data_IF_705682095336
#
_entry.id   IF_705682095336
#
_cell.length_a   1.000
_cell.length_b   1.000
_cell.length_c   1.000
_cell.angle_alpha   90.00
_cell.angle_beta   90.00
_cell.angle_gamma   90.00
#
_symmetry.space_group_name_H-M   'P 1'
#
loop_
_entity.id
_entity.type
_entity.pdbx_description
1 polymer ?
#
# COMPACT_ATOMS: atom_id res chain seq x y z
N UNK A 1 30.63 19.18 4.36
CA UNK A 1 29.09 18.88 5.29
C UNK A 1 29.49 17.60 5.54
N UNK A 2 30.05 17.42 7.05
CA UNK A 2 29.59 15.99 7.83
C UNK A 2 28.92 15.37 7.55
N UNK A 3 29.02 14.07 6.93
CA UNK A 3 27.96 13.09 7.33
C UNK A 3 27.17 12.88 8.57
N UNK A 4 25.84 13.22 8.10
CA UNK A 4 24.94 13.29 9.00
C UNK A 4 24.58 11.76 9.74
N UNK A 5 25.06 10.85 10.37
CA UNK A 5 24.99 9.73 10.65
C UNK A 5 23.31 9.67 11.36
N UNK A 6 22.47 8.86 10.76
CA UNK A 6 20.91 8.57 11.22
C UNK A 6 21.34 7.29 12.12
N UNK A 7 20.56 7.49 12.76
CA UNK A 7 20.05 6.29 13.99
C UNK A 7 19.47 5.02 13.10
N UNK A 8 19.93 4.21 13.13
CA UNK A 8 19.45 2.78 12.74
C UNK A 8 18.04 2.29 13.18
N UNK A 9 16.66 2.04 12.39
CA UNK A 9 15.96 1.45 12.97
C UNK A 9 16.15 0.11 13.53
N UNK A 10 14.91 -0.14 14.75
CA UNK A 10 14.79 -1.02 14.97
C UNK A 10 13.70 -1.89 15.38
N UNK A 11 13.88 -3.01 15.49
CA UNK A 11 12.23 -3.29 15.93
C UNK A 11 11.26 -2.82 16.76
N UNK A 12 11.70 -2.62 18.02
CA UNK A 12 11.21 -1.84 19.25
C UNK A 12 11.10 -0.33 18.71
N UNK A 13 11.52 0.12 17.46
CA UNK A 13 11.38 1.68 17.12
C UNK A 13 11.06 1.51 15.53
N UNK A 14 10.66 0.97 14.83
CA UNK A 14 10.76 0.85 13.77
C UNK A 14 10.34 2.33 12.91
N UNK A 15 11.14 2.44 11.71
CA UNK A 15 10.87 3.87 11.05
C UNK A 15 9.74 3.93 9.99
N UNK A 16 8.92 4.93 10.56
CA UNK A 16 7.24 5.50 9.72
C UNK A 16 8.14 5.81 8.63
N UNK A 17 8.00 5.02 7.51
CA UNK A 17 8.09 5.12 5.75
C UNK A 17 7.07 5.79 5.20
N UNK A 18 7.04 6.89 4.95
CA UNK A 18 6.14 7.95 4.34
C UNK A 18 6.32 7.73 2.67
N UNK A 19 4.96 7.95 1.69
CA UNK A 19 4.92 8.06 0.71
C UNK A 19 5.07 10.03 0.12
N UNK A 20 5.75 9.85 -0.78
CA UNK A 20 5.76 11.14 -1.47
C UNK A 20 5.83 11.11 -3.22
N UNK A 21 4.61 11.45 -3.64
CA UNK A 21 4.46 11.64 -5.04
C UNK A 21 4.91 12.91 -5.81
N UNK A 22 5.28 14.26 -4.77
CA UNK A 22 5.36 15.51 -4.94
C UNK A 22 6.03 16.03 -4.17
N UNK A 23 6.80 17.13 -4.05
CA UNK A 23 7.55 17.98 -2.92
C UNK A 23 6.42 18.75 -2.08
N UNK A 24 5.17 18.61 -2.05
CA UNK A 24 4.73 19.05 -1.03
C UNK A 24 4.20 17.93 -0.40
N UNK A 25 3.80 16.78 -0.56
CA UNK A 25 3.49 15.09 0.11
C UNK A 25 5.04 14.92 1.12
N UNK A 26 6.08 15.58 0.27
CA UNK A 26 7.52 15.33 0.69
C UNK A 26 7.70 16.34 2.09
N UNK A 27 7.26 17.34 1.97
CA UNK A 27 7.27 18.26 3.27
C UNK A 27 6.41 17.91 4.24
N UNK A 28 5.30 17.53 3.93
CA UNK A 28 4.07 17.16 4.30
C UNK A 28 4.40 16.14 5.89
N UNK A 29 5.26 15.24 5.25
CA UNK A 29 5.95 13.71 5.70
C UNK A 29 6.59 14.43 6.69
N UNK A 30 8.42 15.09 6.04
CA UNK A 30 8.58 15.66 7.29
C UNK A 30 7.95 16.41 8.44
N UNK A 31 7.27 17.33 7.93
CA UNK A 31 6.50 18.01 9.14
C UNK A 31 5.56 17.06 10.15
N UNK A 32 5.21 15.83 9.44
CA UNK A 32 4.49 14.81 10.54
C UNK A 32 5.42 14.04 11.27
N UNK A 33 6.85 14.47 11.12
CA UNK A 33 7.88 13.63 11.70
C UNK A 33 8.20 12.23 10.91
N UNK A 34 8.10 12.16 9.75
CA UNK A 34 8.57 10.76 9.44
C UNK A 34 9.92 10.39 9.63
N UNK A 35 10.08 9.01 9.68
CA UNK A 35 11.58 9.06 10.06
C UNK A 35 12.37 8.30 8.40
N UNK A 36 11.52 8.21 7.34
CA UNK A 36 11.65 7.78 6.26
C UNK A 36 10.86 8.42 5.33
N UNK A 37 11.23 9.04 3.80
CA UNK A 37 10.32 9.19 3.03
C UNK A 37 10.83 8.01 1.78
N UNK A 38 9.54 7.47 0.89
CA UNK A 38 10.23 6.82 0.01
C UNK A 38 9.33 7.70 -1.46
N UNK A 39 10.25 7.80 -2.38
CA UNK A 39 9.63 8.15 -3.41
C UNK A 39 10.05 7.63 -4.75
N UNK A 40 9.78 8.18 -6.29
CA UNK A 40 10.10 7.91 -7.40
C UNK A 40 10.88 8.71 -8.32
N UNK A 41 11.18 8.28 -9.26
CA UNK A 41 11.43 9.23 -10.30
C UNK A 41 10.74 9.08 -11.89
N UNK A 42 10.89 9.78 -12.38
CA UNK A 42 10.03 9.92 -13.48
C UNK A 42 10.74 8.06 -14.64
N UNK A 43 11.36 7.80 -14.70
CA UNK A 43 11.84 6.41 -15.21
C UNK A 43 11.81 5.78 -14.12
N UNK A 44 11.91 4.27 -14.09
CA UNK A 44 11.74 3.16 -13.47
C UNK A 44 11.27 2.49 -12.09
N UNK A 45 10.31 4.30 -12.18
CA UNK A 45 9.43 3.87 -11.09
C UNK A 45 7.68 3.05 -10.80
N UNK A 46 7.50 2.08 -10.06
CA UNK A 46 5.62 1.98 -10.24
C UNK A 46 5.09 2.96 -10.08
N UNK A 47 4.68 3.84 -9.84
CA UNK A 47 4.55 4.90 -10.05
C UNK A 47 4.76 5.90 -10.90
N UNK A 48 4.66 5.60 -12.03
CA UNK A 48 5.19 7.01 -13.09
C UNK A 48 4.19 7.53 -13.56
N UNK A 49 3.28 7.30 -13.08
CA UNK A 49 1.77 8.42 -13.57
C UNK A 49 1.65 9.52 -11.76
N UNK A 50 2.58 8.99 -10.78
CA UNK A 50 2.45 10.41 -10.04
C UNK A 50 3.35 11.40 -10.92
N UNK A 51 3.34 12.64 -10.11
CA UNK A 51 4.72 13.76 -10.44
C UNK A 51 6.05 13.50 -10.61
N UNK A 52 6.60 12.93 -9.50
CA UNK A 52 7.32 12.31 -9.62
C UNK A 52 9.33 12.98 -9.12
N UNK A 53 10.01 12.93 -9.32
CA UNK A 53 10.92 13.85 -8.85
C UNK A 53 12.07 13.83 -10.01
N UNK A 54 13.03 15.37 -10.67
CA UNK A 54 13.79 15.13 -11.09
C UNK A 54 15.06 15.32 -10.08
N UNK A 55 16.65 14.97 -10.62
CA UNK A 55 17.32 14.80 -9.69
C UNK A 55 17.80 15.68 -9.37
N UNK A 56 17.65 17.09 -9.52
CA UNK A 56 18.10 17.98 -8.92
C UNK A 56 17.38 18.27 -7.58
N UNK A 57 16.17 18.55 -8.12
CA UNK A 57 14.90 18.40 -7.43
C UNK A 57 15.07 17.48 -5.58
N UNK A 58 15.24 16.34 -5.95
CA UNK A 58 15.44 14.94 -5.16
C UNK A 58 17.46 15.49 -4.79
N UNK A 59 18.26 16.27 -5.22
CA UNK A 59 19.33 16.12 -4.30
C UNK A 59 18.82 17.62 -3.56
N UNK A 60 17.97 18.45 -3.27
CA UNK A 60 17.95 19.29 -2.22
C UNK A 60 17.12 18.65 -1.70
N UNK A 61 15.87 18.22 -1.42
CA UNK A 61 15.07 17.48 -0.87
C UNK A 61 15.76 16.34 -0.23
N UNK A 62 16.72 15.82 -0.47
CA UNK A 62 17.16 14.77 0.29
C UNK A 62 18.44 15.55 1.00
N UNK A 63 19.50 16.51 1.27
CA UNK A 63 19.47 17.47 1.93
C UNK A 63 18.24 17.80 3.18
N UNK A 64 17.34 18.58 2.84
CA UNK A 64 16.57 18.94 3.35
C UNK A 64 16.33 17.61 4.37
N UNK A 65 15.89 16.04 4.19
CA UNK A 65 15.69 15.17 4.79
C UNK A 65 16.48 14.85 5.66
N UNK A 66 17.78 14.93 5.05
CA UNK A 66 18.79 14.18 6.40
C UNK A 66 19.21 15.97 7.63
N UNK A 67 18.89 16.68 7.12
CA UNK A 67 18.80 18.02 7.92
C UNK A 67 17.54 18.11 9.24
N UNK A 68 16.53 17.48 8.94
CA UNK A 68 15.54 16.73 9.71
C UNK A 68 15.43 15.63 9.98
N UNK A 69 16.42 15.01 9.92
CA UNK A 69 16.93 13.60 10.47
C UNK A 69 16.02 12.23 9.95
N UNK A 70 15.79 12.64 8.72
CA UNK A 70 14.90 11.85 7.98
C UNK A 70 15.22 10.93 6.92
N UNK A 71 14.99 9.54 6.82
CA UNK A 71 16.22 8.90 5.06
C UNK A 71 14.93 9.62 4.31
N UNK A 72 15.60 9.02 2.53
CA UNK A 72 15.30 9.02 1.55
C UNK A 72 15.53 7.54 0.75
N UNK A 73 14.15 6.70 0.12
CA UNK A 73 14.79 5.79 -0.64
C UNK A 73 13.68 5.70 -2.10
N UNK A 74 14.37 6.07 -3.25
CA UNK A 74 14.45 6.11 -4.34
C UNK A 74 13.49 4.69 -4.62
N UNK A 75 12.60 4.89 -5.14
CA UNK A 75 12.22 3.76 -5.73
C UNK A 75 12.21 3.54 -6.82
N UNK A 76 13.25 2.26 -7.48
CA UNK A 76 13.33 1.97 -9.19
C UNK A 76 12.86 0.41 -9.20
N UNK A 77 11.50 0.46 -8.82
CA UNK A 77 10.89 -1.33 -8.86
C UNK A 77 9.69 -1.68 -9.54
N UNK A 78 10.43 -1.75 -11.01
CA UNK A 78 10.25 -1.99 -12.04
C UNK A 78 10.96 -3.18 -12.68
N UNK A 79 10.51 -3.91 -13.96
CA UNK A 79 11.39 -4.82 -14.27
C UNK A 79 12.24 -3.99 -15.16
N UNK A 80 13.55 -4.22 -15.78
CA UNK A 80 14.73 -4.00 -16.49
C UNK A 80 14.74 -4.39 -18.14
N UNK A 81 14.39 -4.13 -18.67
CA UNK A 81 14.77 -4.97 -20.01
C UNK A 81 16.19 -4.89 -20.17
N UNK A 82 17.27 -5.45 -21.10
CA UNK A 82 18.20 -5.52 -21.41
C UNK A 82 18.65 -4.31 -21.86
N UNK A 83 17.89 -3.92 -22.58
CA UNK A 83 18.36 -2.77 -24.21
C UNK A 83 17.88 -1.38 -22.69
N UNK A 84 17.48 -1.52 -21.55
CA UNK A 84 17.32 -0.51 -20.25
C UNK A 84 18.50 -0.69 -19.26
N UNK A 85 19.23 -1.73 -19.54
CA UNK A 85 20.58 -1.81 -18.53
C UNK A 85 21.10 -0.73 -18.40
N UNK A 86 21.79 -0.26 -19.67
CA UNK A 86 22.60 1.03 -19.50
C UNK A 86 22.40 2.53 -19.13
N UNK A 87 20.86 2.33 -19.10
CA UNK A 87 20.03 3.39 -19.04
C UNK A 87 20.14 3.84 -17.21
N UNK A 88 19.59 1.92 -16.55
CA UNK A 88 19.02 2.27 -15.55
C UNK A 88 20.67 2.15 -14.72
N UNK A 89 21.64 1.87 -15.49
CA UNK A 89 23.19 1.87 -14.44
C UNK A 89 23.36 3.30 -14.59
N UNK A 90 23.80 4.58 -15.58
CA UNK A 90 23.70 5.51 -15.68
C UNK A 90 23.27 6.26 -14.37
N UNK A 91 21.27 5.85 -14.25
CA UNK A 91 20.41 6.80 -13.28
C UNK A 91 21.38 6.50 -11.91
N UNK A 92 21.34 5.06 -11.28
CA UNK A 92 21.74 4.78 -10.49
C UNK A 92 23.27 5.38 -10.13
N UNK A 93 24.03 5.52 -10.94
CA UNK A 93 25.23 6.03 -10.84
C UNK A 93 25.26 7.43 -10.34
N UNK A 94 24.21 8.83 -11.04
CA UNK A 94 23.97 9.91 -10.44
C UNK A 94 23.21 9.95 -9.63
N UNK A 95 22.57 8.91 -9.25
CA UNK A 95 22.32 8.69 -7.69
C UNK A 95 23.07 8.61 -6.83
N UNK A 96 23.88 7.82 -6.98
CA UNK A 96 25.37 7.72 -5.94
C UNK A 96 26.13 8.77 -6.24
N UNK A 97 26.17 9.34 -6.70
CA UNK A 97 27.43 10.59 -6.99
C UNK A 97 26.52 12.24 -6.62
N UNK A 98 25.27 12.20 -6.59
CA UNK A 98 24.58 13.51 -6.99
C UNK A 98 23.48 13.92 -5.74
N UNK A 99 22.10 12.81 -5.83
CA UNK A 99 22.28 12.63 -4.85
C UNK A 99 22.11 12.07 -3.59
N UNK A 100 22.87 10.99 -3.46
CA UNK A 100 23.05 10.31 -2.36
C UNK A 100 22.14 10.13 -1.30
N UNK A 101 21.27 9.30 -1.52
CA UNK A 101 19.68 8.82 -0.88
C UNK A 101 20.25 7.49 0.19
N UNK A 102 19.61 7.41 1.00
CA UNK A 102 20.00 6.37 1.75
C UNK A 102 19.49 4.73 1.33
N UNK A 103 18.84 4.66 0.46
CA UNK A 103 18.75 3.84 -0.42
C UNK A 103 17.77 3.61 -1.77
N UNK A 104 18.05 2.54 -2.03
CA UNK A 104 16.79 2.35 -3.25
C UNK A 104 15.76 1.09 -3.79
N UNK A 105 15.07 1.34 -3.81
CA UNK A 105 13.74 0.31 -3.62
C UNK A 105 13.79 -0.69 -5.02
N UNK A 106 13.63 -1.87 -5.27
CA UNK A 106 13.97 -2.52 -6.47
C UNK A 106 13.21 -3.48 -6.82
N UNK A 107 12.95 -3.81 -7.80
CA UNK A 107 12.07 -5.44 -8.00
C UNK A 107 13.46 -5.94 -8.33
N UNK A 108 13.46 -6.02 -9.93
CA UNK A 108 14.14 -6.54 -10.60
C UNK A 108 15.63 -6.95 -10.02
N UNK A 109 15.93 -7.97 -9.88
CA UNK A 109 17.05 -8.58 -9.23
C UNK A 109 18.68 -8.03 -9.66
N UNK A 110 18.08 -8.38 -11.07
CA UNK A 110 19.44 -7.68 -11.76
C UNK A 110 20.36 -6.02 -11.46
N UNK A 111 18.82 -5.25 -10.68
CA UNK A 111 19.19 -4.22 -10.10
C UNK A 111 20.31 -4.06 -8.70
N UNK A 112 20.27 -5.28 -7.91
CA UNK A 112 21.10 -5.51 -6.78
C UNK A 112 22.45 -5.10 -7.66
N UNK A 113 22.92 -6.33 -8.64
CA UNK A 113 24.34 -6.19 -9.17
C UNK A 113 24.26 -4.48 -9.83
N UNK A 114 23.70 -4.13 -10.75
CA UNK A 114 23.45 -3.22 -10.63
C UNK A 114 24.23 -1.90 -10.65
N UNK A 115 23.43 -1.88 -8.94
CA UNK A 115 23.86 -1.02 -8.04
C UNK A 115 25.07 -0.94 -7.64
N UNK A 116 25.43 -2.28 -6.96
CA UNK A 116 27.33 -2.31 -6.97
C UNK A 116 27.94 -2.35 -7.24
N UNK A 117 27.66 -2.25 -9.32
CA UNK A 117 28.67 -2.16 -9.85
C UNK A 117 28.31 -0.32 -11.04
N UNK A 118 27.57 0.34 -10.24
CA UNK A 118 26.80 1.68 -9.90
C UNK A 118 28.19 2.67 -9.27
N UNK A 119 28.55 1.73 -7.86
CA UNK A 119 29.39 2.48 -6.86
C UNK A 119 28.10 3.08 -5.93
N UNK A 120 26.92 2.15 -6.14
CA UNK A 120 25.88 2.70 -4.90
C UNK A 120 26.16 1.92 -3.56
N UNK A 121 26.65 2.84 -2.31
CA UNK A 121 26.76 2.84 -1.19
C UNK A 121 25.74 2.35 -0.16
N UNK A 122 24.94 2.79 -0.52
CA UNK A 122 23.02 2.75 0.06
C UNK A 122 22.71 1.66 0.57
N UNK A 123 21.43 1.31 1.11
CA UNK A 123 20.53 0.17 1.15
C UNK A 123 20.23 -0.08 -0.17
N UNK A 124 20.10 -1.27 -0.64
CA UNK A 124 19.20 -2.23 -1.67
C UNK A 124 17.96 -2.71 -0.68
N UNK A 125 17.00 -2.53 -1.40
CA UNK A 125 15.71 -2.96 -0.71
C UNK A 125 14.88 -3.81 -1.84
N UNK A 126 14.69 -4.45 -1.45
CA UNK A 126 13.81 -5.30 -2.51
C UNK A 126 12.48 -5.06 -2.34
N UNK A 127 11.68 -4.63 -3.21
CA UNK A 127 10.16 -4.44 -3.16
C UNK A 127 9.20 -5.27 -3.08
N UNK A 128 8.44 -5.16 -2.60
CA UNK A 128 7.15 -5.80 -2.16
C UNK A 128 6.90 -6.36 -3.58
N UNK A 129 6.94 -6.16 -4.96
CA UNK A 129 7.07 -6.79 -6.12
C UNK A 129 8.07 -7.92 -6.61
N UNK A 130 9.01 -7.86 -5.87
CA UNK A 130 9.89 -9.16 -5.95
C UNK A 130 8.82 -10.42 -5.13
N UNK A 131 8.16 -10.22 -4.38
CA UNK A 131 7.41 -11.19 -4.03
C UNK A 131 7.80 -12.41 -3.00
N UNK A 132 9.03 -11.93 -2.09
CA UNK A 132 9.35 -13.00 -1.26
C UNK A 132 8.32 -12.91 -0.06
N UNK A 133 7.55 -14.23 -0.10
CA UNK A 133 6.63 -15.15 0.36
C UNK A 133 7.05 -16.34 1.50
N UNK A 134 8.40 -16.58 1.46
CA UNK A 134 8.93 -17.54 2.10
C UNK A 134 10.11 -17.58 2.63
N UNK A 135 10.33 -17.97 4.26
CA UNK A 135 11.65 -18.14 4.76
C UNK A 135 12.87 -17.75 4.23
N UNK A 136 12.88 -19.12 3.39
CA UNK A 136 13.78 -19.24 2.27
C UNK A 136 14.59 -18.27 1.36
N UNK A 137 13.82 -17.74 0.95
CA UNK A 137 13.58 -16.45 0.00
C UNK A 137 14.79 -15.20 0.36
N UNK A 138 14.46 -15.13 2.14
CA UNK A 138 15.11 -14.26 2.80
C UNK A 138 16.12 -14.54 2.88
N UNK A 139 17.11 -15.91 3.19
CA UNK A 139 18.18 -15.95 2.43
C UNK A 139 18.68 -15.93 1.11
N UNK A 140 18.23 -16.14 0.18
CA UNK A 140 18.35 -16.06 -1.21
C UNK A 140 18.44 -14.33 -1.63
N UNK A 141 17.59 -13.74 -0.87
CA UNK A 141 18.01 -12.41 -0.79
C UNK A 141 19.19 -11.48 -0.22
N UNK A 142 19.07 -12.23 0.72
CA UNK A 142 20.50 -11.39 1.43
C UNK A 142 21.67 -11.85 1.04
N UNK A 143 22.14 -13.05 0.10
CA UNK A 143 22.85 -14.07 -0.46
C UNK A 143 23.35 -12.95 -2.04
N UNK A 144 22.00 -12.35 -2.69
CA UNK A 144 22.10 -11.85 -3.42
C UNK A 144 22.52 -10.43 -2.87
N UNK A 145 22.62 -9.62 -1.70
CA UNK A 145 23.09 -8.95 -1.44
C UNK A 145 21.69 -7.56 -1.25
N UNK A 146 20.88 -7.86 -0.87
CA UNK A 146 19.60 -7.14 -0.36
C UNK A 146 19.98 -6.43 0.89
N UNK A 147 19.93 -5.33 1.29
CA UNK A 147 19.45 -4.89 2.77
C UNK A 147 18.35 -5.29 3.77
N UNK A 148 17.16 -5.05 2.87
CA UNK A 148 16.16 -5.28 3.48
C UNK A 148 14.80 -5.73 2.09
N UNK A 149 13.91 -6.69 2.96
CA UNK A 149 13.03 -6.79 2.08
C UNK A 149 11.44 -6.84 2.30
N UNK A 150 10.42 -5.72 1.48
CA UNK A 150 9.46 -5.46 1.79
C UNK A 150 8.40 -6.25 1.94
N UNK A 151 7.76 -6.94 2.59
CA UNK A 151 6.96 -7.95 2.60
C UNK A 151 5.84 -7.65 1.91
N UNK A 152 5.49 -8.94 1.05
CA UNK A 152 3.81 -8.67 0.26
C UNK A 152 2.44 -8.51 1.12
N UNK A 153 1.95 -7.43 0.68
CA UNK A 153 0.48 -8.03 1.71
C UNK A 153 -0.26 -8.78 1.77
N UNK A 154 0.01 -9.97 1.02
CA UNK A 154 -1.06 -11.60 0.77
C UNK A 154 -0.42 -12.14 2.26
N UNK A 155 0.36 -12.05 3.13
CA UNK A 155 0.85 -12.35 4.52
C UNK A 155 -0.19 -12.48 5.31
N UNK A 156 -0.60 -13.22 6.40
CA UNK A 156 -1.22 -12.50 7.30
C UNK A 156 -0.42 -12.30 8.40
N UNK A 157 -0.57 -12.10 9.62
CA UNK A 157 0.51 -11.53 11.14
C UNK A 157 0.85 -12.79 11.15
N UNK A 158 0.78 -14.01 11.39
CA UNK A 158 1.61 -15.15 11.25
C UNK A 158 2.55 -15.61 10.60
N UNK A 159 2.07 -15.30 9.63
CA UNK A 159 2.95 -15.69 8.76
C UNK A 159 4.25 -14.58 8.89
N UNK A 160 4.08 -13.07 8.68
CA UNK A 160 4.90 -11.98 8.75
C UNK A 160 5.85 -12.54 9.99
N UNK A 161 5.02 -12.95 11.10
CA UNK A 161 6.45 -13.07 12.07
C UNK A 161 6.72 -14.28 11.81
N UNK A 162 6.52 -15.55 11.61
CA UNK A 162 7.50 -16.42 11.05
C UNK A 162 8.51 -16.18 9.90
N UNK A 163 8.39 -15.43 9.15
CA UNK A 163 9.44 -14.18 8.10
C UNK A 163 10.23 -13.89 9.44
N UNK A 164 10.00 -13.07 10.45
CA UNK A 164 10.99 -12.28 11.33
C UNK A 164 11.35 -13.29 12.15
N UNK A 165 10.61 -14.63 12.87
CA UNK A 165 11.80 -15.69 13.43
C UNK A 165 12.83 -16.32 12.31
N UNK A 166 12.65 -16.22 11.14
CA UNK A 166 13.63 -16.75 9.93
C UNK A 166 14.61 -15.78 9.57
N UNK A 167 14.33 -14.81 9.40
CA UNK A 167 14.75 -13.58 9.00
C UNK A 167 16.14 -13.96 9.11
N UNK A 168 17.55 -14.22 8.52
CA UNK A 168 18.94 -14.48 8.62
C UNK A 168 19.14 -12.84 9.23
N UNK A 169 20.45 -12.94 10.01
CA UNK A 169 21.18 -11.81 10.68
C UNK A 169 21.33 -10.93 9.93
N UNK A 170 21.79 -9.39 9.79
CA UNK A 170 21.99 -8.37 8.53
C UNK A 170 20.76 -8.35 7.47
N UNK A 171 19.76 -8.51 7.81
CA UNK A 171 18.70 -8.31 6.80
C UNK A 171 17.42 -8.43 7.50
N UNK A 172 17.21 -6.66 6.92
CA UNK A 172 16.23 -6.42 7.89
C UNK A 172 14.47 -6.55 6.91
N UNK A 173 13.72 -6.25 7.68
CA UNK A 173 12.18 -6.58 7.31
C UNK A 173 11.54 -5.11 6.96
N UNK A 174 10.11 -4.77 5.84
CA UNK A 174 9.90 -4.27 6.35
C UNK A 174 7.83 -4.41 5.64
N UNK A 175 6.93 -3.79 6.24
CA UNK A 175 6.07 -4.17 5.73
C UNK A 175 5.15 -2.76 5.84
N UNK A 176 3.66 -3.42 4.33
CA UNK A 176 3.09 -1.91 4.92
C UNK A 176 1.92 -1.82 5.69
N UNK A 177 1.21 -0.93 6.39
CA UNK A 177 0.65 -0.64 7.61
C UNK A 177 -0.34 0.08 7.31
N UNK A 178 -0.50 1.07 6.04
CA UNK A 178 -1.80 1.80 5.87
C UNK A 178 -1.64 2.18 4.05
N UNK A 179 -3.18 2.14 3.66
CA UNK A 179 -3.18 2.29 2.51
C UNK A 179 -3.65 1.67 1.19
N UNK A 180 -3.73 1.66 0.49
CA UNK A 180 -4.49 1.21 -0.95
C UNK A 180 -3.60 -0.12 -1.07
N UNK A 181 -4.86 -1.16 -1.37
CA UNK A 181 -4.11 -2.31 -1.68
C UNK A 181 -4.58 -2.94 -2.68
N UNK A 182 -3.78 -3.84 -3.45
CA UNK A 182 -4.11 -4.39 -4.76
C UNK A 182 -5.03 -5.69 -4.74
N UNK A 183 -5.62 -5.94 -5.74
CA UNK A 183 -6.91 -7.26 -5.70
C UNK A 183 -5.66 -8.39 -6.05
N UNK A 184 -5.08 -7.96 -6.59
CA UNK A 184 -3.86 -9.03 -7.43
C UNK A 184 -2.66 -9.26 -6.91
N UNK A 185 -1.58 -10.46 -6.91
CA UNK A 185 -0.55 -11.22 -6.23
C UNK A 185 0.27 -9.83 -6.58
N UNK A 186 1.35 -9.33 -5.34
CA UNK A 186 2.27 -8.50 -5.71
C UNK A 186 3.22 -9.39 -6.87
N UNK A 187 3.58 -8.27 -7.59
CA UNK A 187 4.69 -8.44 -8.34
C UNK A 187 4.20 -9.63 -9.56
N UNK A 188 3.09 -9.73 -9.99
CA UNK A 188 2.04 -11.17 -11.00
C UNK A 188 1.19 -10.69 -11.61
N UNK A 189 0.72 -9.18 -11.44
CA UNK A 189 0.01 -8.71 -12.07
C UNK A 189 0.13 -8.37 -13.61
N UNK A 190 -0.78 -9.22 -14.66
CA UNK A 190 -0.89 -8.82 -16.23
C UNK A 190 -2.21 -8.50 -16.73
N UNK A 191 -3.25 -7.85 -15.69
CA UNK A 191 -4.14 -7.52 -15.71
C UNK A 191 -4.08 -5.58 -16.55
N UNK A 192 -3.66 -5.32 -16.18
CA UNK A 192 -3.35 -3.92 -16.64
C UNK A 192 -2.69 -4.11 -18.08
N UNK A 193 -1.57 -4.87 -18.41
CA UNK A 193 -1.72 -5.59 -19.75
C UNK A 193 -2.70 -5.79 -20.62
N UNK A 194 -3.39 -6.34 -20.22
CA UNK A 194 -4.36 -7.12 -21.35
C UNK A 194 -5.77 -6.26 -21.11
N UNK A 195 -5.78 -5.68 -19.99
CA UNK A 195 -7.04 -4.93 -20.52
C UNK A 195 -6.88 -3.25 -21.09
N UNK A 196 -5.75 -2.68 -21.19
CA UNK A 196 -5.27 -1.32 -21.72
C UNK A 196 -3.62 -1.50 -22.24
N UNK A 197 -3.23 -2.36 -22.64
CA UNK A 197 -1.83 -2.59 -23.25
C UNK A 197 -0.62 -1.90 -22.66
N UNK A 198 -0.53 -1.64 -21.19
CA UNK A 198 -0.20 -0.96 -20.18
C UNK A 198 0.56 -1.96 -18.91
N UNK A 199 1.53 -2.07 -19.13
CA UNK A 199 1.93 -2.90 -17.94
C UNK A 199 2.17 -2.84 -16.56
N UNK A 200 1.45 -3.53 -15.59
CA UNK A 200 2.19 -2.92 -14.46
C UNK A 200 3.18 -2.80 -13.67
N UNK A 201 3.54 -4.05 -13.96
CA UNK A 201 5.10 -4.48 -13.39
C UNK A 201 6.26 -3.47 -14.20
N UNK A 202 5.68 -2.48 -15.33
CA UNK A 202 6.04 -1.49 -15.64
C UNK A 202 6.40 0.20 -15.30
N UNK A 203 5.67 0.03 -14.02
CA UNK A 203 4.77 1.34 -13.33
C UNK A 203 3.89 2.19 -14.32
N UNK A 204 2.82 0.81 -14.98
CA UNK A 204 2.04 2.23 -16.20
C UNK A 204 0.72 1.19 -15.75
N UNK A 205 0.48 0.37 -14.83
CA UNK A 205 -1.12 0.31 -14.00
C UNK A 205 -1.98 0.99 -14.45
N UNK A 206 -2.91 0.89 -15.60
CA UNK A 206 -4.11 1.61 -15.39
C UNK A 206 -5.31 1.16 -14.53
N UNK A 207 -5.50 0.51 -13.79
CA UNK A 207 -5.69 0.26 -12.46
C UNK A 207 -7.06 -0.25 -12.59
N UNK A 208 -7.32 -1.36 -13.73
CA UNK A 208 -8.24 -2.04 -13.92
C UNK A 208 -9.41 -2.60 -12.64
N UNK A 209 -8.57 -2.98 -11.58
CA UNK A 209 -9.61 -3.86 -11.00
C UNK A 209 -10.40 -2.15 -9.90
N UNK A 210 -10.30 -1.20 -10.40
CA UNK A 210 -10.76 0.11 -9.68
C UNK A 210 -11.81 0.30 -10.83
N UNK A 211 -12.18 -0.58 -12.03
CA UNK A 211 -12.96 0.08 -12.57
C UNK A 211 -14.53 -0.48 -12.51
N UNK A 212 -15.72 0.35 -13.27
CA UNK A 212 -16.99 -0.31 -12.90
C UNK A 212 -16.49 -1.60 -13.71
N UNK A 213 -17.43 -2.76 -13.61
CA UNK A 213 -17.46 -3.69 -14.35
C UNK A 213 -19.32 -4.10 -14.48
N UNK A 214 -19.89 -4.39 -15.60
CA UNK A 214 -21.39 -5.04 -15.62
C UNK A 214 -21.17 -6.79 -15.46
N UNK A 215 -21.89 -6.98 -14.78
CA UNK A 215 -22.59 -8.68 -14.88
C UNK A 215 -23.04 -8.85 -16.25
N UNK A 216 -22.65 -9.65 -16.21
CA UNK A 216 -23.36 -10.26 -18.10
C UNK A 216 -24.79 -11.12 -18.31
N UNK A 217 -25.82 -10.64 -17.92
CA UNK A 217 -27.18 -11.03 -17.48
C UNK A 217 -27.79 -12.57 -18.01
N UNK A 218 -26.52 -13.00 -18.98
CA UNK A 218 -26.55 -14.45 -19.63
C UNK A 218 -25.83 -15.24 -18.11
N UNK A 219 -24.25 -15.12 -17.88
CA UNK A 219 -24.21 -15.30 -16.70
C UNK A 219 -24.77 -15.13 -15.74
N UNK A 220 -25.15 -14.29 -15.27
CA UNK A 220 -25.77 -13.40 -13.92
C UNK A 220 -26.77 -14.54 -13.78
N UNK A 221 -27.71 -14.98 -14.60
CA UNK A 221 -28.97 -16.08 -15.20
C UNK A 221 -28.47 -17.51 -14.28
N UNK A 222 -27.00 -17.92 -15.03
CA UNK A 222 -26.51 -19.27 -14.89
C UNK A 222 -26.18 -19.25 -13.45
N UNK A 223 -25.73 -18.05 -13.01
CA UNK A 223 -24.89 -18.07 -11.51
C UNK A 223 -26.29 -18.34 -10.63
N UNK A 224 -27.36 -17.34 -10.52
CA UNK A 224 -28.55 -17.47 -9.86
C UNK A 224 -29.41 -18.86 -10.26
N UNK A 225 -29.68 -19.84 -11.06
CA UNK A 225 -30.06 -20.83 -10.97
C UNK A 225 -29.20 -21.86 -10.26
N UNK A 226 -27.41 -22.20 -10.58
CA UNK A 226 -26.88 -22.60 -9.97
C UNK A 226 -26.76 -22.40 -8.34
N UNK A 227 -27.33 -21.04 -7.82
CA UNK A 227 -27.23 -20.66 -6.07
C UNK A 227 -28.86 -20.99 -5.77
N UNK A 228 -29.70 -21.02 -6.43
CA UNK A 228 -31.09 -21.58 -6.13
C UNK A 228 -31.32 -23.19 -5.68
N UNK A 229 -30.15 -23.54 -7.21
CA UNK A 229 -30.05 -25.03 -6.84
C UNK A 229 -29.12 -25.53 -5.58
N UNK A 230 -28.57 -24.73 -5.22
CA UNK A 230 -27.59 -25.23 -3.87
C UNK A 230 -28.50 -25.04 -2.63
N UNK A 231 -29.34 -24.09 -2.89
CA UNK A 231 -29.78 -23.31 -1.68
C UNK A 231 -31.14 -24.93 -1.60
N UNK A 232 -31.83 -24.61 -2.68
CA UNK A 232 -32.56 -25.98 -2.70
C UNK A 232 -31.86 -27.82 -2.16
N UNK A 233 -31.02 -27.69 -2.34
CA UNK A 233 -29.73 -29.17 -2.25
C UNK A 233 -29.74 -29.09 -0.81
N UNK A 234 -29.19 -27.94 0.08
CA UNK A 234 -29.18 -27.34 1.40
C UNK A 234 -29.98 -27.65 2.09
N UNK A 235 -31.42 -27.37 1.63
CA UNK A 235 -32.32 -27.05 2.07
C UNK A 235 -33.44 -28.30 2.44
N UNK A 236 -32.97 -29.10 1.79
CA UNK A 236 -33.86 -31.09 1.87
C UNK A 236 -32.96 -31.36 2.48
N UNK A 237 -31.75 -31.56 3.20
CA UNK A 237 -30.75 -31.97 4.29
C UNK A 237 -31.17 -31.66 5.61
N UNK A 238 -32.14 -30.36 5.83
CA UNK A 238 -32.50 -29.24 6.95
C UNK A 238 -33.93 -29.62 7.77
N UNK A 239 -34.20 -30.54 7.44
CA UNK A 239 -35.38 -30.94 8.08
C UNK A 239 -35.55 -31.69 9.25
N UNK A 240 -35.24 -30.64 10.09
CA UNK A 240 -35.43 -30.62 11.57
C UNK A 240 -35.38 -29.40 12.61
N UNK A 241 -36.06 -28.35 13.01
CA UNK A 241 -36.20 -28.38 14.32
C UNK A 241 -36.48 -26.59 14.19
N UNK A 242 -37.60 -25.76 14.52
CA UNK A 242 -37.38 -24.14 15.09
C UNK A 242 -37.70 -23.23 14.24
N UNK A 243 -38.64 -22.95 14.51
CA UNK A 243 -39.41 -21.16 13.42
C UNK A 243 -38.91 -20.18 14.51
N UNK A 244 -37.62 -19.70 13.78
CA UNK A 244 -37.06 -18.37 14.25
C UNK A 244 -37.50 -17.22 13.28
N UNK A 245 -38.37 -16.79 13.39
CA UNK A 245 -39.06 -15.38 13.21
C UNK A 245 -38.48 -14.21 13.20
N UNK A 246 -37.24 -13.95 12.53
CA UNK A 246 -36.45 -13.15 12.67
C UNK A 246 -35.11 -12.63 11.19
N UNK A 247 -35.72 -13.12 10.37
CA UNK A 247 -34.74 -12.82 9.12
C UNK A 247 -34.97 -11.97 8.03
N UNK A 248 -34.55 -10.81 7.89
CA UNK A 248 -34.66 -9.82 7.50
C UNK A 248 -34.69 -10.29 5.83
N UNK A 249 -35.84 -10.54 4.61
CA UNK A 249 -36.44 -10.98 3.56
C UNK A 249 -34.98 -10.51 2.89
N UNK A 250 -34.39 -11.11 1.84
CA UNK A 250 -33.64 -10.89 0.94
C UNK A 250 -34.04 -9.99 -0.10
N UNK A 251 -33.83 -8.51 -0.49
CA UNK A 251 -34.30 -7.89 -1.36
C UNK A 251 -34.39 -8.33 -2.49
N UNK A 252 -36.08 -9.08 -3.37
CA UNK A 252 -35.52 -9.67 -4.52
C UNK A 252 -35.44 -8.75 -5.73
N UNK A 253 -34.56 -8.98 -6.12
CA UNK A 253 -33.29 -8.02 -7.29
C UNK A 253 -34.08 -8.86 -8.40
N UNK A 254 -34.54 -7.88 -9.35
CA UNK A 254 -35.08 -7.96 -10.80
C UNK A 254 -33.93 -8.84 -11.48
N UNK A 255 -34.02 -10.40 -11.94
CA UNK A 255 -32.94 -11.15 -12.91
C UNK A 255 -32.63 -10.26 -13.85
N UNK A 256 -33.12 -9.54 -14.25
CA UNK A 256 -32.90 -8.93 -15.50
C UNK A 256 -31.89 -7.52 -15.70
N UNK A 257 -31.56 -7.13 -14.89
CA UNK A 257 -30.63 -5.85 -14.69
C UNK A 257 -29.19 -6.41 -14.36
N UNK A 258 -28.06 -6.29 -14.83
CA UNK A 258 -26.82 -6.72 -14.38
C UNK A 258 -26.61 -5.63 -13.39
N UNK A 259 -25.71 -5.87 -12.13
CA UNK A 259 -25.20 -5.01 -11.21
C UNK A 259 -24.27 -4.66 -11.80
N UNK A 260 -23.74 -2.95 -11.88
CA UNK A 260 -23.09 -2.52 -12.49
C UNK A 260 -22.02 -2.06 -11.01
N UNK A 261 -20.81 -2.45 -10.96
CA UNK A 261 -20.37 -2.65 -9.33
C UNK A 261 -19.02 -2.27 -9.95
N UNK A 262 -18.04 -2.40 -8.46
CA UNK A 262 -16.30 -2.20 -8.51
C UNK A 262 -16.20 -3.34 -7.91
N UNK A 263 -16.77 -4.60 -8.58
CA UNK A 263 -16.11 -5.79 -7.58
C UNK A 263 -15.07 -6.22 -7.29
N UNK A 264 -14.10 -5.71 -8.01
CA UNK A 264 -12.26 -5.85 -7.45
C UNK A 264 -12.00 -4.48 -6.48
N UNK A 265 -12.60 -3.82 -6.24
CA UNK A 265 -11.91 -2.17 -5.61
C UNK A 265 -11.60 -3.14 -4.30
N UNK A 266 -10.90 -3.29 -4.03
CA UNK A 266 -10.44 -3.08 -2.35
C UNK A 266 -10.38 -2.19 -1.45
N UNK A 267 -11.29 -2.48 -0.20
CA UNK A 267 -11.21 -1.60 1.14
C UNK A 267 -9.45 -1.51 1.07
N UNK A 268 -9.08 0.01 1.54
CA UNK A 268 -7.71 0.31 2.01
C UNK A 268 -7.20 -0.41 3.40
N UNK A 269 -5.90 -1.03 3.44
CA UNK A 269 -5.12 -1.38 4.50
C UNK A 269 -5.12 -0.63 5.95
N UNK A 270 -5.46 -0.92 6.99
CA UNK A 270 -5.21 0.08 8.11
C UNK A 270 -4.94 -1.24 9.47
N UNK A 271 -3.63 -1.19 10.03
CA UNK A 271 -3.19 -2.17 11.15
C UNK A 271 -2.83 -1.52 12.04
N UNK A 272 -4.16 -0.38 12.00
CA UNK A 272 -3.89 0.69 13.66
C UNK A 272 -4.40 -0.11 14.47
N UNK A 273 -4.83 -1.16 14.60
CA UNK A 273 -5.55 -2.17 15.48
C UNK A 273 -4.06 -3.42 15.90
N UNK A 274 -3.41 -3.11 14.83
CA UNK A 274 -1.98 -4.35 14.80
C UNK A 274 -0.90 -3.73 15.22
N UNK A 275 -0.52 -2.19 15.66
CA UNK A 275 0.61 -1.72 15.59
C UNK A 275 1.25 -1.98 17.05
N UNK A 276 0.80 -2.92 17.99
CA UNK A 276 1.73 -3.23 19.38
C UNK A 276 2.01 -4.48 18.84
N UNK A 277 1.52 -5.03 18.01
CA UNK A 277 1.92 -6.67 17.56
C UNK A 277 3.05 -6.52 16.76
N UNK A 278 2.89 -5.95 15.61
CA UNK A 278 4.25 -5.24 14.77
C UNK A 278 5.21 -5.34 15.73
N UNK A 279 5.37 -4.41 16.68
CA UNK A 279 6.41 -4.19 17.49
C UNK A 279 7.28 -5.39 18.19
N UNK A 280 6.57 -6.62 18.67
CA UNK A 280 6.96 -7.49 18.62
C UNK A 280 8.01 -8.32 17.27
N UNK A 281 7.77 -8.02 16.23
CA UNK A 281 7.87 -9.15 15.09
C UNK A 281 9.74 -9.01 14.94
N UNK A 282 10.56 -9.98 15.30
CA UNK A 282 11.66 -9.47 14.95
C UNK A 282 12.20 -9.06 13.39
N UNK A 283 13.56 -8.40 13.36
CA UNK A 283 13.87 -7.88 12.39
C UNK A 283 12.75 -6.81 10.92
N UNK A 284 11.50 -6.89 11.90
CA UNK A 284 10.78 -5.80 11.24
C UNK A 284 11.15 -4.08 11.83
N UNK A 285 11.95 -3.35 10.94
CA UNK A 285 12.60 -2.26 11.08
C UNK A 285 11.80 -1.18 10.52
N UNK A 286 10.59 -1.85 9.33
CA UNK A 286 9.56 -0.28 8.91
C UNK A 286 8.52 -0.33 8.67
N UNK A 287 8.05 0.69 9.09
CA UNK A 287 6.10 0.29 8.65
C UNK A 287 5.92 1.35 7.37
N UNK A 288 5.57 1.24 6.75
CA UNK A 288 5.48 1.69 5.11
C UNK A 288 4.07 2.02 5.00
N UNK A 289 3.84 3.43 4.46
CA UNK A 289 2.29 4.24 4.23
C UNK A 289 2.09 3.63 2.69
N UNK A 290 1.61 3.25 2.44
CA UNK A 290 1.22 3.48 0.25
C UNK A 290 -0.06 4.81 0.66
N UNK A 291 0.39 5.46 -0.63
CA UNK A 291 0.18 6.71 -0.49
C UNK A 291 0.77 7.67 -1.72
N UNK A 292 1.45 7.28 -2.60
CA UNK A 292 1.79 8.10 -3.99
C UNK A 292 1.60 8.49 -4.51
N UNK A 293 0.14 8.24 -4.46
CA UNK A 293 -0.70 9.44 -5.73
C UNK A 293 -2.35 10.16 -4.61
N UNK A 294 -2.14 10.01 -3.54
CA UNK A 294 -2.90 10.37 -2.69
C UNK A 294 -1.99 12.23 -2.13
N UNK A 295 -2.69 13.07 -1.85
CA UNK A 295 -2.25 14.72 -1.40
C UNK A 295 -1.47 14.74 -0.29
N UNK A 296 -0.86 15.72 0.44
CA UNK A 296 -0.20 16.17 1.36
C UNK A 296 -1.16 16.09 2.89
N UNK A 297 -2.35 16.03 2.79
CA UNK A 297 -3.72 15.88 4.02
C UNK A 297 -3.41 14.48 4.25
N UNK A 298 -3.69 13.66 3.41
CA UNK A 298 -3.53 12.24 3.62
C UNK A 298 -2.28 12.17 4.38
N UNK A 299 -0.87 12.08 3.63
CA UNK A 299 0.31 11.64 4.01
C UNK A 299 0.69 12.03 5.70
N UNK A 300 0.51 13.79 5.85
CA UNK A 300 0.51 14.09 7.38
C UNK A 300 -0.25 13.40 8.57
N UNK A 301 -1.66 13.05 7.87
CA UNK A 301 -2.37 12.59 8.89
C UNK A 301 -2.25 11.05 9.47
N UNK A 302 -2.21 10.08 8.23
CA UNK A 302 -1.50 9.00 8.40
C UNK A 302 0.13 8.35 8.94
N UNK A 303 0.83 9.75 8.92
CA UNK A 303 2.00 9.61 9.21
C UNK A 303 2.11 10.07 11.03
N UNK A 304 1.26 11.13 11.22
CA UNK A 304 0.58 11.11 12.53
C UNK A 304 0.67 10.44 13.10
N UNK A 305 -0.53 9.70 13.05
CA UNK A 305 -1.37 8.63 13.32
C UNK A 305 -0.34 7.46 13.86
N UNK A 306 0.40 6.67 12.76
CA UNK A 306 1.31 5.94 13.00
C UNK A 306 2.30 6.48 13.67
N UNK A 307 2.80 7.06 13.95
CA UNK A 307 3.70 7.93 14.71
C UNK A 307 3.39 7.84 16.41
N UNK A 308 2.36 8.18 16.47
CA UNK A 308 1.38 7.88 17.92
C UNK A 308 1.22 6.92 18.38
N UNK A 309 0.60 5.60 17.19
CA UNK A 309 0.52 4.12 17.46
C UNK A 309 1.68 3.24 18.09
N UNK A 310 2.79 4.01 17.33
CA UNK A 310 4.50 3.43 17.71
C UNK A 310 4.92 4.24 18.96
N UNK A 311 5.08 5.11 19.06
CA UNK A 311 5.70 6.01 20.29
C UNK A 311 4.75 5.66 21.97
N UNK A 312 3.36 5.11 21.54
CA UNK A 312 2.55 4.96 22.78
C UNK A 312 1.96 3.90 22.73
N UNK A 313 2.50 2.61 22.57
CA UNK A 313 1.84 1.48 22.22
C UNK A 313 1.13 0.68 22.89
N UNK A 314 0.90 1.31 24.13
CA UNK A 314 -0.04 0.94 25.76
C UNK A 314 -1.13 1.50 26.02
N UNK A 315 -1.24 2.71 25.44
CA UNK A 315 -2.04 4.11 25.57
C UNK A 315 -3.14 4.03 24.77
N UNK A 316 -4.23 3.94 25.48
CA UNK A 316 -6.27 3.69 25.22
C UNK A 316 -6.61 5.11 24.31
N UNK A 317 -5.88 6.07 25.07
CA UNK A 317 -6.29 7.67 24.60
C UNK A 317 -5.09 8.28 23.10
N UNK A 318 -3.89 7.57 23.44
CA UNK A 318 -3.47 7.52 22.52
C UNK A 318 -3.93 6.68 20.61
N UNK A 319 -4.43 5.83 21.36
CA UNK A 319 -5.17 5.08 20.13
C UNK A 319 -6.56 5.82 20.04
N UNK A 320 -6.94 6.19 20.39
CA UNK A 320 -8.20 6.20 19.92
C UNK A 320 -8.21 7.97 19.18
N UNK A 321 -6.82 8.47 19.48
CA UNK A 321 -6.59 9.72 18.55
C UNK A 321 -6.21 9.35 17.20
N UNK A 322 -5.82 8.55 17.56
CA UNK A 322 -4.70 7.97 15.89
C UNK A 322 -5.85 7.42 15.73
N UNK A 323 -7.17 6.41 15.94
CA UNK A 323 -8.20 6.55 15.05
C UNK A 323 -9.31 7.95 14.53
N UNK A 324 -9.27 8.53 15.34
CA UNK A 324 -9.73 9.75 14.75
C UNK A 324 -8.79 10.56 13.68
N UNK A 325 -7.71 10.47 13.48
CA UNK A 325 -6.85 11.13 13.07
C UNK A 325 -7.24 10.49 11.55
N UNK A 326 -7.20 8.99 11.34
CA UNK A 326 -6.86 8.35 10.45
C UNK A 326 -8.39 7.86 10.07
N UNK A 327 -9.69 8.57 10.73
CA UNK A 327 -10.64 9.02 10.21
C UNK A 327 -10.53 10.11 8.93
N UNK A 328 -10.32 11.16 9.56
CA UNK A 328 -10.12 12.67 8.97
C UNK A 328 -8.95 12.08 7.78
N UNK A 329 -8.07 11.19 7.76
CA UNK A 329 -7.35 10.89 6.59
C UNK A 329 -8.13 10.51 5.25
N UNK A 330 -7.97 11.22 4.25
CA UNK A 330 -9.20 11.44 3.20
C UNK A 330 -8.73 9.57 2.16
N UNK A 331 -9.73 8.59 3.04
CA UNK A 331 -9.33 7.32 2.22
C UNK A 331 -10.41 6.34 1.95
N UNK A 332 -10.38 5.36 1.46
CA UNK A 332 -11.50 4.42 1.30
C UNK A 332 -11.79 3.53 3.01
N UNK A 333 -12.79 3.33 3.39
CA UNK A 333 -13.05 2.32 4.07
C UNK A 333 -12.12 1.91 4.81
N UNK A 334 -10.92 0.91 5.87
CA UNK A 334 -10.46 0.47 6.64
C UNK A 334 -10.52 -0.84 6.41
N UNK A 335 -9.69 -1.66 6.41
CA UNK A 335 -9.82 -3.45 6.72
C UNK A 335 -8.11 -3.83 6.99
N UNK A 336 -8.11 -4.77 7.80
CA UNK A 336 -7.38 -5.33 8.01
C UNK A 336 -7.04 -6.63 6.78
N UNK A 337 -7.54 -6.48 5.75
CA UNK A 337 -7.24 -7.77 4.18
C UNK A 337 -7.17 -8.61 4.90
N UNK A 338 -5.70 -9.44 4.97
CA UNK A 338 -5.34 -10.73 5.31
C UNK A 338 -4.78 -10.78 6.40
N UNK A 339 -4.42 -9.79 7.12
CA UNK A 339 -3.49 -9.78 8.03
C UNK A 339 -4.24 -10.64 8.99
N UNK A 340 -5.32 -10.30 9.63
CA UNK A 340 -6.10 -11.61 10.50
C UNK A 340 -7.08 -12.31 9.48
N UNK A 341 -6.73 -13.60 10.27
CA UNK A 341 -7.74 -15.08 10.23
C UNK A 341 -9.55 -14.42 9.66
N UNK A 342 -9.53 -14.41 8.10
CA UNK A 342 -11.02 -14.06 8.40
C UNK A 342 -11.77 -15.64 7.51
N UNK A 343 -12.77 -16.10 8.09
CA UNK A 343 -13.00 -17.22 7.80
C UNK A 343 -13.76 -17.61 6.37
N UNK A 344 -13.71 -16.62 5.12
CA UNK A 344 -14.13 -16.52 3.95
C UNK A 344 -12.52 -16.49 2.65
N UNK A 345 -11.54 -16.15 3.95
CA UNK A 345 -9.99 -15.96 3.36
C UNK A 345 -10.31 -15.07 1.85
N UNK A 346 -11.20 -14.12 1.67
CA UNK A 346 -11.53 -13.06 0.43
C UNK A 346 -10.97 -11.90 1.05
N UNK A 347 -10.39 -11.03 -0.21
CA UNK A 347 -9.99 -9.59 0.43
C UNK A 347 -11.22 -8.71 0.55
N UNK A 348 -11.20 -8.04 1.19
CA UNK A 348 -12.72 -7.48 1.10
C UNK A 348 -12.57 -6.20 0.23
N UNK A 349 -13.48 -6.18 0.04
CA UNK A 349 -13.84 -5.17 -1.87
C UNK A 349 -15.71 -4.79 -0.82
N UNK A 350 -15.42 -3.37 -1.78
CA UNK A 350 -16.30 -2.51 -1.95
C UNK A 350 -17.17 -2.17 -3.45
N UNK A 351 -17.86 -2.98 -3.94
CA UNK A 351 -18.51 -2.96 -5.10
C UNK A 351 -19.11 -1.40 -5.23
N UNK A 352 -19.66 -1.23 -4.51
CA UNK A 352 -20.60 0.39 -4.14
C UNK A 352 -19.57 1.65 -3.75
N UNK A 353 -18.30 1.01 -3.08
CA UNK A 353 -17.47 2.16 -3.25
C UNK A 353 -16.76 3.40 -4.06
N UNK A 354 -16.75 4.54 -4.14
CA UNK A 354 -16.15 5.56 -4.79
C UNK A 354 -14.41 5.22 -4.77
N UNK A 355 -13.76 5.24 -5.52
CA UNK A 355 -12.52 5.30 -5.90
C UNK A 355 -11.30 6.47 -5.46
N UNK A 356 -12.33 7.96 -4.84
CA UNK A 356 -11.77 9.18 -4.24
C UNK A 356 -11.57 8.65 -3.53
N UNK A 357 -10.35 9.37 -2.50
CA UNK A 357 -10.66 9.45 -0.72
C UNK A 357 -11.37 10.65 -1.07
N UNK A 358 -11.77 11.00 0.17
CA UNK A 358 -12.54 12.02 1.17
C UNK A 358 -13.51 12.03 1.89
N UNK A 359 -13.85 12.41 3.25
CA UNK A 359 -14.81 12.38 3.95
C UNK A 359 -15.74 13.51 2.65
N UNK A 360 -17.16 13.27 2.77
CA UNK A 360 -17.89 14.12 2.06
C UNK A 360 -18.31 14.91 3.35
N UNK A 361 -17.92 16.51 3.16
CA UNK A 361 -17.84 17.37 4.34
C UNK A 361 -19.59 17.91 4.01
N UNK A 362 -19.62 17.73 3.02
CA UNK A 362 -21.32 18.64 2.78
C UNK A 362 -21.65 18.20 1.73
N UNK A 363 -22.86 18.78 1.08
CA UNK A 363 -23.26 19.33 -0.27
C UNK A 363 -23.05 20.90 -0.68
N UNK A 364 -23.12 21.63 -1.25
CA UNK A 364 -22.88 22.49 -1.83
C UNK A 364 -24.22 22.88 -3.00
N UNK A 365 -25.06 23.48 -2.38
CA UNK A 365 -26.22 24.16 -3.36
C UNK A 365 -26.15 25.54 -3.80
N UNK A 366 -26.51 25.72 -5.12
CA UNK A 366 -26.38 27.33 -5.65
C UNK A 366 -27.61 27.80 -5.94
N UNK A 367 -28.17 29.03 -4.91
CA UNK A 367 -29.77 29.06 -5.27
C UNK A 367 -29.77 30.04 -6.79
N UNK A 368 -30.99 30.14 -7.30
CA UNK A 368 -31.55 30.67 -8.42
C UNK A 368 -30.81 32.49 -8.56
N UNK A 369 -30.62 33.08 -7.35
CA UNK A 369 -30.10 34.14 -6.87
C UNK A 369 -28.17 34.28 -6.54
N UNK A 370 -27.97 33.08 -7.10
CA UNK A 370 -26.54 33.05 -7.43
C UNK A 370 -25.87 32.78 -5.76
N UNK A 371 -26.40 32.29 -4.56
CA UNK A 371 -26.03 32.24 -3.41
C UNK A 371 -25.46 30.56 -2.90
N UNK A 372 -24.75 31.10 -2.49
CA UNK A 372 -24.14 29.89 -2.23
C UNK A 372 -24.08 28.88 -0.74
N UNK A 373 -25.15 28.00 -0.86
CA UNK A 373 -25.30 27.28 0.63
C UNK A 373 -24.39 26.10 0.92
N UNK A 374 -23.71 25.93 1.82
CA UNK A 374 -23.52 24.53 2.23
C UNK A 374 -23.78 24.04 3.09
N UNK A 375 -24.53 22.39 3.11
CA UNK A 375 -24.75 21.90 3.51
C UNK A 375 -24.14 21.15 4.40
N UNK A 376 -23.89 21.19 5.52
CA UNK A 376 -22.24 19.89 6.12
C UNK A 376 -22.82 18.75 7.04
N UNK A 377 -21.88 17.95 6.81
CA UNK A 377 -22.89 16.31 7.03
C UNK A 377 -22.53 16.40 8.06
N UNK A 378 -21.29 17.30 8.91
CA UNK A 378 -21.05 17.07 10.22
C UNK A 378 -20.77 18.25 10.72
N UNK A 379 -21.10 18.42 12.14
CA UNK A 379 -21.15 19.93 13.14
C UNK A 379 -19.82 20.50 13.54
#
# INVERSE_FOLDING_TARGET
MSDIILPAPTPERPEILAPAGDAQCFTAALAAGADAVYLGLKHFSARMQAENFGLTDLSRLTDLAHEEQARVYVAMNVLVKPQETAAAYRLIHRLARQVRPDGIIVQDLAMLDLARQAGFEGEINLSTLANITHPQGLQTAKDLGASRVILPRELSIDEIRAMGEACPEGLDLECFVHGALCYCVSGRCYWSSYMGGKSGLRGRCVQPCRRVYRQGGAAAAAMAKQAEQQAREQGRNGRDGGRDMRRPRPQRSNPGKGRDGRFFSCLDLSLDVLAKTLLHIPHLVSWKIEGRKKGPHYVYHVVTAYRMLRDNPGDPQARKDAEAILEMALGRPGSRARFLPHKDNLIPTDPSGQTSSGLLAGKINVTPEGQVLLKPHFE
#
